data_IF_678067963995
#
_entry.id   IF_678067963995
#
_cell.length_a   1.000
_cell.length_b   1.000
_cell.length_c   1.000
_cell.angle_alpha   90.00
_cell.angle_beta   90.00
_cell.angle_gamma   90.00
#
_symmetry.space_group_name_H-M   'P 1'
#
loop_
_entity.id
_entity.type
_entity.pdbx_description
1 polymer ?
#
# COMPACT_ATOMS: atom_id res chain seq x y z
N UNK A 1 -8.18 -1.36 -3.82
CA UNK A 1 -6.66 -1.34 -3.98
C UNK A 1 -6.15 -1.14 -5.51
N UNK A 2 -5.44 -1.08 -5.86
CA UNK A 2 -4.78 -0.40 -6.99
C UNK A 2 -4.99 -0.88 -8.47
N UNK A 3 -5.23 -2.37 -8.34
CA UNK A 3 -6.11 -3.36 -9.41
C UNK A 3 -7.47 -2.32 -10.15
N UNK A 4 -8.12 -1.66 -8.95
CA UNK A 4 -9.27 -1.23 -8.99
C UNK A 4 -8.85 0.33 -9.93
N UNK A 5 -8.49 0.85 -9.86
CA UNK A 5 -8.02 2.04 -10.64
C UNK A 5 -6.60 2.14 -11.58
N UNK A 6 -6.03 1.12 -11.86
CA UNK A 6 -5.29 0.77 -12.92
C UNK A 6 -5.66 -0.47 -13.33
N UNK A 7 -6.92 -0.68 -14.36
CA UNK A 7 -6.81 -1.90 -15.39
C UNK A 7 -5.84 -1.86 -15.98
N UNK A 8 -5.59 -3.63 -16.43
CA UNK A 8 -4.79 -4.37 -16.64
C UNK A 8 -3.18 -4.16 -16.06
N UNK A 9 -3.08 -2.97 -15.25
CA UNK A 9 -1.35 -3.10 -14.78
C UNK A 9 -0.65 -4.55 -13.94
N UNK A 10 -1.17 -4.97 -13.40
CA UNK A 10 -1.04 -6.52 -12.62
C UNK A 10 -0.90 -7.34 -14.07
N UNK A 11 -2.18 -7.67 -14.86
CA UNK A 11 -1.45 -7.99 -15.95
C UNK A 11 -0.03 -7.97 -16.71
N UNK A 12 0.48 -6.96 -17.02
CA UNK A 12 1.37 -6.56 -17.59
C UNK A 12 2.74 -6.83 -16.44
N UNK A 13 2.65 -6.09 -15.44
CA UNK A 13 3.59 -6.33 -13.97
C UNK A 13 4.05 -8.36 -14.25
N UNK A 14 2.82 -9.03 -14.50
CA UNK A 14 2.59 -10.99 -14.29
C UNK A 14 3.49 -10.99 -15.65
N UNK A 15 2.99 -10.19 -16.91
CA UNK A 15 3.87 -10.67 -18.21
C UNK A 15 5.23 -10.31 -18.14
N UNK A 16 5.91 -9.24 -17.92
CA UNK A 16 6.95 -8.96 -17.77
C UNK A 16 7.84 -9.82 -16.37
N UNK A 17 7.39 -10.21 -15.37
CA UNK A 17 8.22 -10.65 -14.50
C UNK A 17 8.24 -12.34 -14.72
N UNK A 18 7.51 -13.05 -15.59
CA UNK A 18 7.05 -14.09 -16.57
C UNK A 18 8.25 -14.17 -16.85
N UNK A 19 8.48 -13.33 -17.95
CA UNK A 19 9.21 -13.37 -19.17
C UNK A 19 10.67 -13.22 -18.30
N UNK A 20 10.78 -12.42 -17.58
CA UNK A 20 12.25 -12.48 -16.81
C UNK A 20 12.66 -13.55 -15.66
N UNK A 21 11.84 -14.58 -15.14
CA UNK A 21 12.12 -15.64 -14.70
C UNK A 21 12.29 -16.80 -15.47
N UNK A 22 12.24 -16.52 -16.62
CA UNK A 22 11.85 -18.02 -18.41
C UNK A 22 13.65 -17.77 -18.62
N UNK A 23 13.74 -16.19 -18.50
CA UNK A 23 14.93 -15.43 -19.37
C UNK A 23 16.16 -15.73 -17.64
N UNK A 24 15.83 -15.54 -16.94
CA UNK A 24 16.95 -15.46 -15.57
C UNK A 24 17.29 -16.60 -15.25
N UNK A 25 15.91 -17.25 -14.90
CA UNK A 25 16.22 -18.86 -14.06
C UNK A 25 16.67 -18.90 -12.75
N UNK A 26 16.07 -17.38 -11.97
CA UNK A 26 16.43 -17.59 -10.62
C UNK A 26 16.46 -18.79 -9.51
N UNK A 27 16.90 -18.96 -8.70
CA UNK A 27 16.58 -19.92 -7.35
C UNK A 27 15.59 -18.86 -6.52
N UNK A 28 16.27 -17.49 -6.53
CA UNK A 28 15.69 -16.59 -5.26
C UNK A 28 15.52 -15.76 -5.94
N UNK A 29 14.05 -14.55 -5.43
CA UNK A 29 14.12 -13.22 -6.00
C UNK A 29 13.39 -12.49 -5.11
N UNK A 30 13.14 -11.23 -5.09
CA UNK A 30 13.18 -10.82 -4.09
C UNK A 30 12.09 -9.15 -4.52
N UNK A 31 11.35 -9.01 -3.68
CA UNK A 31 10.34 -7.70 -3.78
C UNK A 31 10.09 -6.84 -2.34
N UNK A 32 9.96 -6.15 -2.71
CA UNK A 32 9.78 -4.88 -1.73
C UNK A 32 7.99 -5.17 -1.00
N UNK A 33 7.91 -5.42 0.21
CA UNK A 33 6.27 -5.11 0.82
C UNK A 33 5.68 -3.97 0.16
N UNK A 34 6.01 -3.24 0.40
CA UNK A 34 5.77 -1.39 -0.13
C UNK A 34 4.64 -1.59 -1.05
N UNK A 35 5.06 -2.43 -2.42
CA UNK A 35 4.10 -3.05 -2.92
C UNK A 35 3.22 -4.16 -3.11
N UNK A 36 2.20 -4.48 -2.27
CA UNK A 36 2.23 -5.57 -1.45
C UNK A 36 0.91 -6.44 -2.43
N UNK A 37 0.29 -5.35 -3.37
CA UNK A 37 -0.62 -6.28 -4.06
C UNK A 37 0.00 -6.99 -5.12
N UNK A 38 1.86 -6.16 -5.46
CA UNK A 38 2.26 -6.97 -6.44
C UNK A 38 2.88 -8.22 -6.01
N UNK A 39 3.40 -8.40 -5.07
CA UNK A 39 4.14 -9.21 -4.18
C UNK A 39 3.17 -10.48 -4.23
N UNK A 40 1.74 -10.12 -3.41
CA UNK A 40 0.81 -11.09 -3.69
C UNK A 40 0.28 -11.81 -5.13
N UNK A 41 0.07 -11.12 -5.59
CA UNK A 41 -0.24 -11.19 -7.52
C UNK A 41 1.57 -12.33 -7.65
N UNK A 42 2.42 -11.72 -7.35
CA UNK A 42 3.66 -12.55 -8.20
C UNK A 42 3.77 -13.61 -7.32
N UNK A 43 3.26 -13.56 -5.92
CA UNK A 43 3.41 -15.04 -5.44
C UNK A 43 2.22 -16.81 -5.69
N UNK A 44 1.52 -15.59 -5.98
CA UNK A 44 0.25 -16.84 -6.72
C UNK A 44 0.67 -17.08 -7.95
N UNK A 45 1.32 -16.04 -8.87
CA UNK A 45 2.11 -16.21 -10.10
C UNK A 45 3.21 -17.31 -10.25
N UNK A 46 4.18 -17.77 -9.02
CA UNK A 46 4.83 -18.48 -8.78
C UNK A 46 4.14 -20.03 -8.21
N UNK A 47 3.26 -19.58 -7.59
CA UNK A 47 2.41 -20.87 -7.60
C UNK A 47 1.51 -21.35 -8.32
N UNK A 48 0.90 -21.29 -9.08
CA UNK A 48 0.12 -21.14 -10.18
C UNK A 48 0.90 -22.30 -11.48
N UNK A 49 2.11 -21.44 -11.81
CA UNK A 49 2.88 -21.83 -12.69
C UNK A 49 3.83 -22.70 -12.60
N UNK A 50 4.09 -23.00 -11.65
CA UNK A 50 5.13 -23.80 -10.76
C UNK A 50 6.20 -23.57 -11.09
N UNK A 51 6.79 -22.40 -10.84
CA UNK A 51 8.22 -22.05 -11.10
C UNK A 51 9.22 -22.39 -9.95
N UNK A 52 10.45 -22.69 -10.19
CA UNK A 52 11.49 -23.85 -9.51
C UNK A 52 11.95 -22.75 -8.75
N UNK A 53 11.78 -21.64 -7.80
CA UNK A 53 12.05 -20.31 -7.26
C UNK A 53 11.29 -20.28 -5.88
N UNK A 54 12.53 -19.54 -4.73
CA UNK A 54 11.60 -19.45 -4.26
C UNK A 54 11.44 -17.29 -3.80
N UNK A 55 10.51 -16.76 -3.34
CA UNK A 55 10.46 -15.81 -3.17
C UNK A 55 10.60 -14.93 -2.09
N UNK A 56 10.85 -14.08 -1.51
CA UNK A 56 11.18 -13.16 -0.56
C UNK A 56 10.81 -12.07 -0.32
N UNK A 57 9.87 -11.44 0.77
CA UNK A 57 9.45 -10.08 0.63
C UNK A 57 10.22 -8.95 1.58
N UNK A 58 10.74 -8.38 1.01
CA UNK A 58 11.36 -7.20 1.97
C UNK A 58 10.68 -6.13 2.38
N UNK A 59 10.76 -5.51 3.73
CA UNK A 59 9.71 -4.85 4.54
C UNK A 59 10.27 -3.85 4.15
N UNK A 60 9.06 -2.63 4.07
CA UNK A 60 9.08 -1.49 3.77
C UNK A 60 10.12 -0.61 3.87
N UNK A 61 11.37 -0.08 3.27
CA UNK A 61 11.74 0.27 3.92
C UNK A 61 11.31 2.61 3.92
N UNK A 62 11.62 2.94 4.97
CA UNK A 62 11.36 3.99 5.31
C UNK A 62 12.25 5.17 5.57
N UNK A 63 11.42 6.29 5.14
CA UNK A 63 13.10 7.61 5.58
C UNK A 63 12.67 7.87 7.06
N UNK A 64 13.08 8.37 7.62
CA UNK A 64 13.41 8.88 9.23
C UNK A 64 11.99 8.99 9.85
N UNK A 65 10.90 9.77 8.90
CA UNK A 65 9.49 10.36 9.15
C UNK A 65 8.42 9.20 9.40
N UNK A 66 9.03 8.26 8.56
CA UNK A 66 8.15 6.94 8.13
C UNK A 66 8.16 7.09 6.61
N UNK A 67 7.86 7.94 6.32
CA UNK A 67 7.16 7.98 4.54
C UNK A 67 8.26 6.60 4.16
N UNK A 68 7.62 5.81 3.61
CA UNK A 68 7.65 4.96 2.40
C UNK A 68 8.98 4.76 1.50
N UNK A 69 9.91 4.66 1.57
CA UNK A 69 10.88 5.32 0.37
C UNK A 69 10.50 4.68 -1.27
N UNK A 70 10.44 6.00 -1.89
CA UNK A 70 10.47 5.32 -3.40
C UNK A 70 10.99 6.82 -4.19
N UNK A 71 11.43 5.93 -4.97
CA UNK A 71 11.31 7.28 -6.17
C UNK A 71 10.92 8.09 -7.45
N UNK A 72 9.44 8.32 -6.72
CA UNK A 72 8.50 9.14 -6.85
C UNK A 72 8.58 10.14 -5.58
N UNK A 73 8.91 10.31 -4.74
CA UNK A 73 8.97 11.45 -3.54
C UNK A 73 10.23 12.44 -4.06
N UNK A 74 11.00 12.22 -5.39
CA UNK A 74 11.41 13.50 -5.53
C UNK A 74 10.86 14.44 -6.28
N UNK A 75 9.66 13.82 -6.85
CA UNK A 75 8.28 14.85 -7.26
C UNK A 75 7.84 15.77 -6.10
N UNK A 76 7.69 15.33 -4.84
CA UNK A 76 7.63 16.14 -3.57
C UNK A 76 8.28 17.63 -3.83
N UNK A 77 7.53 18.75 -3.81
CA UNK A 77 8.30 20.07 -3.65
C UNK A 77 8.21 19.99 -1.87
N UNK A 78 9.20 20.37 -1.53
CA UNK A 78 9.62 20.97 0.16
C UNK A 78 8.11 20.94 1.03
N UNK A 79 7.12 21.76 0.67
CA UNK A 79 5.49 21.47 1.58
C UNK A 79 4.87 20.30 1.04
N UNK A 80 5.17 19.60 0.00
CA UNK A 80 4.76 18.81 -0.65
C UNK A 80 5.31 17.75 0.32
N UNK A 81 6.28 17.35 0.77
CA UNK A 81 7.11 16.49 1.53
C UNK A 81 6.59 16.57 2.68
N UNK A 82 6.56 17.91 3.60
CA UNK A 82 6.27 17.79 4.75
C UNK A 82 4.76 17.18 4.68
N UNK A 83 3.81 17.10 4.12
CA UNK A 83 2.42 16.49 3.94
C UNK A 83 2.36 15.13 3.78
N UNK A 84 3.79 14.67 2.96
CA UNK A 84 3.64 12.95 2.54
C UNK A 84 3.72 11.70 3.57
N UNK A 85 3.91 12.04 4.67
CA UNK A 85 3.85 11.44 6.18
C UNK A 85 2.27 11.28 6.10
N UNK A 86 1.65 11.73 5.79
CA UNK A 86 -0.30 11.43 6.12
C UNK A 86 -0.44 10.46 5.93
N UNK A 87 -0.28 9.23 4.77
CA UNK A 87 -0.51 8.54 4.19
C UNK A 87 0.16 7.30 5.62
N UNK A 88 1.54 7.39 5.52
CA UNK A 88 1.77 6.15 6.76
C UNK A 88 0.73 6.70 8.26
N UNK A 89 0.87 7.80 8.67
CA UNK A 89 0.25 8.38 9.78
C UNK A 89 -1.59 7.95 10.46
N UNK A 90 -2.04 8.29 9.23
CA UNK A 90 -2.96 7.23 8.65
C UNK A 90 -3.43 5.77 8.85
N UNK A 91 -2.71 5.21 7.99
CA UNK A 91 -2.39 3.79 8.69
C UNK A 91 -2.18 3.27 9.57
N UNK A 92 -1.21 4.31 10.79
CA UNK A 92 -1.11 3.94 12.07
C UNK A 92 -2.31 4.26 12.46
N UNK A 93 -2.80 5.41 11.92
CA UNK A 93 -4.16 5.33 12.99
C UNK A 93 -5.10 3.92 13.10
N UNK A 94 -5.30 3.58 11.86
CA UNK A 94 -5.99 1.91 11.69
C UNK A 94 -5.27 1.12 12.67
N UNK A 95 -4.49 0.98 12.41
CA UNK A 95 -3.61 0.13 13.54
C UNK A 95 -3.96 0.56 14.76
N UNK A 96 -3.79 1.05 15.37
CA UNK A 96 -3.63 1.69 16.43
C UNK A 96 -5.38 1.05 16.60
N UNK A 97 -6.46 1.21 16.18
CA UNK A 97 -7.53 0.94 15.97
C UNK A 97 -7.93 -0.38 16.39
N UNK A 98 -7.15 -1.28 15.38
CA UNK A 98 -7.16 -2.60 15.78
C UNK A 98 -6.80 -3.19 16.59
N UNK A 99 -5.33 -2.30 17.45
CA UNK A 99 -4.81 -2.96 18.55
C UNK A 99 -5.75 -2.59 19.96
N UNK A 100 -6.49 -1.83 20.08
CA UNK A 100 -7.89 -1.69 20.37
C UNK A 100 -8.96 -2.16 20.63
N UNK A 101 -8.81 -3.54 20.17
CA UNK A 101 -9.72 -4.38 19.80
C UNK A 101 -11.08 -4.19 18.58
N UNK A 102 -10.62 -2.97 17.74
CA UNK A 102 -12.08 -2.48 16.46
C UNK A 102 -11.42 -3.51 15.27
N UNK A 103 -12.26 -4.35 15.26
CA UNK A 103 -12.30 -5.41 13.84
C UNK A 103 -12.92 -4.52 12.64
N UNK A 104 -14.76 -4.05 12.73
CA UNK A 104 -15.07 -3.76 11.60
C UNK A 104 -14.31 -2.75 10.84
N UNK A 105 -14.45 -2.67 9.54
CA UNK A 105 -13.78 -1.50 8.43
C UNK A 105 -14.31 -0.13 8.67
N UNK A 106 -15.70 -0.21 9.22
CA UNK A 106 -15.95 1.19 9.30
C UNK A 106 -14.96 1.87 10.58
N UNK A 107 -15.27 1.45 11.57
CA UNK A 107 -14.82 2.10 12.64
C UNK A 107 -13.34 2.24 12.49
N UNK A 108 -12.55 1.16 12.19
CA UNK A 108 -11.32 0.71 11.73
C UNK A 108 -10.74 2.24 10.77
N UNK A 109 -11.39 2.52 9.86
CA UNK A 109 -10.95 3.77 9.05
C UNK A 109 -11.24 5.05 9.30
N UNK A 110 -12.68 5.46 10.16
CA UNK A 110 -12.84 6.80 10.34
C UNK A 110 -11.66 7.85 10.93
N UNK A 111 -11.09 7.07 11.86
CA UNK A 111 -9.45 7.63 12.50
C UNK A 111 -9.06 8.34 11.07
N UNK A 112 -8.43 7.60 10.43
CA UNK A 112 -7.78 7.92 9.23
C UNK A 112 -8.67 8.67 8.17
N UNK A 113 -9.69 8.61 7.71
CA UNK A 113 -10.96 9.82 7.36
C UNK A 113 -10.54 10.95 7.72
N UNK A 114 -10.81 11.00 9.06
CA UNK A 114 -10.75 12.51 9.25
C UNK A 114 -9.66 13.15 9.73
N UNK A 115 -8.50 12.57 9.49
CA UNK A 115 -7.21 12.61 9.19
C UNK A 115 -6.77 13.38 8.11
N UNK A 116 -7.30 13.07 7.28
CA UNK A 116 -6.65 13.24 5.58
C UNK A 116 -8.14 14.44 5.15
N UNK A 117 -9.34 14.19 5.95
CA UNK A 117 -10.06 15.36 4.98
C UNK A 117 -9.44 16.90 5.89
N UNK A 118 -9.19 16.26 7.05
CA UNK A 118 -8.72 17.40 8.17
C UNK A 118 -7.32 18.50 7.38
N UNK A 119 -6.54 17.52 6.89
CA UNK A 119 -4.86 18.17 6.16
C UNK A 119 -5.47 18.34 4.72
N UNK A 120 -6.58 18.04 4.48
CA UNK A 120 -6.96 18.33 2.91
C UNK A 120 -7.35 19.85 3.46
N UNK A 121 -8.31 20.14 4.14
CA UNK A 121 -8.82 21.03 4.22
C UNK A 121 -7.78 22.32 4.45
N UNK A 122 -7.10 22.16 5.38
CA UNK A 122 -5.42 22.79 6.29
C UNK A 122 -5.04 23.48 4.57
N UNK A 123 -4.44 22.43 3.69
CA UNK A 123 -3.74 23.08 3.14
C UNK A 123 -4.35 23.95 2.09
N UNK A 124 -5.89 23.37 1.35
CA UNK A 124 -6.93 24.29 0.82
C UNK A 124 -7.08 25.87 1.23
N UNK A 125 -7.08 26.02 2.62
CA UNK A 125 -7.62 26.82 3.13
C UNK A 125 -6.14 28.11 3.65
N UNK A 126 -4.75 27.51 3.52
CA UNK A 126 -3.75 27.83 3.61
C UNK A 126 -2.84 28.36 2.48
N UNK A 127 -3.74 27.73 1.12
CA UNK A 127 -3.64 28.18 -0.53
C UNK A 127 -2.00 27.53 -0.70
N UNK A 128 -1.86 26.53 -0.41
CA UNK A 128 -0.22 26.37 -0.27
C UNK A 128 -0.35 25.78 -1.97
N UNK A 129 -0.85 25.69 -3.05
CA UNK A 129 -0.63 25.71 -4.33
C UNK A 129 -0.84 24.26 -4.88
N UNK A 130 -0.81 23.09 -3.97
CA UNK A 130 -1.20 21.63 -4.62
C UNK A 130 -2.79 21.06 -3.21
N UNK A 131 -2.96 20.21 -3.82
CA UNK A 131 -3.84 19.38 -2.69
C UNK A 131 -3.56 17.97 -2.43
N UNK A 132 -4.41 17.36 -1.13
CA UNK A 132 -4.49 15.82 -1.06
C UNK A 132 -5.33 15.59 -1.18
N UNK A 133 -5.15 14.36 -1.80
CA UNK A 133 -6.50 13.25 -2.41
C UNK A 133 -6.51 12.07 -2.09
N UNK A 134 -7.04 11.28 -1.54
CA UNK A 134 -7.15 10.04 -0.90
C UNK A 134 -7.74 9.16 -2.64
N UNK A 135 -6.93 8.50 -2.52
CA UNK A 135 -7.10 7.26 -3.76
C UNK A 135 -8.14 6.27 -3.18
N UNK A 136 -7.24 5.69 -2.41
CA UNK A 136 -8.45 4.66 -1.60
C UNK A 136 -7.58 3.88 -0.28
N UNK A 137 -8.47 3.73 0.92
CA UNK A 137 -8.07 2.92 1.91
C UNK A 137 -8.58 1.63 1.37
N UNK A 138 -8.11 0.19 2.11
CA UNK A 138 -8.45 -0.87 1.50
C UNK A 138 -7.90 -1.68 2.60
N UNK A 139 -8.89 -2.65 2.85
CA UNK A 139 -8.27 -3.96 4.08
C UNK A 139 -8.97 -5.05 3.62
N UNK A 140 -7.74 -5.65 3.46
CA UNK A 140 -8.01 -7.09 2.42
C UNK A 140 -7.41 -8.50 2.75
N UNK A 141 -7.95 -9.70 2.87
CA UNK A 141 -7.22 -11.14 2.93
C UNK A 141 -6.31 -10.67 1.98
N UNK A 142 -4.62 -11.58 3.27
CA UNK A 142 -3.74 -11.53 2.55
C UNK A 142 -3.89 -12.66 1.34
N UNK A 143 -4.22 -13.41 1.30
CA UNK A 143 -4.06 -14.15 0.00
C UNK A 143 -4.67 -13.93 -1.05
N UNK A 144 -6.19 -13.35 -1.03
CA UNK A 144 -7.50 -13.90 -2.25
C UNK A 144 -7.36 -12.17 -2.29
N UNK A 145 -6.94 -11.03 -1.76
CA UNK A 145 -6.72 -9.48 -1.96
C UNK A 145 -8.43 -9.30 -2.26
N UNK A 146 -9.50 -10.51 -1.63
CA UNK A 146 -10.76 -9.82 -1.41
C UNK A 146 -11.20 -8.84 -0.34
N UNK A 147 -11.92 -7.96 -0.51
CA UNK A 147 -12.29 -6.66 0.64
C UNK A 147 -12.86 -7.41 1.50
N UNK A 148 -12.54 -7.02 2.86
CA UNK A 148 -13.00 -7.37 3.89
C UNK A 148 -13.56 -6.54 4.79
N UNK A 149 -14.86 -6.77 5.12
CA UNK A 149 -15.90 -5.92 6.18
C UNK A 149 -15.05 -6.12 7.43
N UNK A 150 -14.19 -6.80 8.18
CA UNK A 150 -13.98 -7.13 9.66
C UNK A 150 -12.56 -7.85 9.30
N UNK A 151 -11.44 -7.58 10.12
CA UNK A 151 -10.50 -8.64 10.42
C UNK A 151 -10.64 -9.67 11.16
N UNK A 152 -10.66 -10.61 10.85
CA UNK A 152 -10.61 -11.84 11.13
C UNK A 152 -9.19 -12.60 11.65
N UNK A 153 -9.52 -13.81 11.93
CA UNK A 153 -8.62 -14.94 12.84
C UNK A 153 -7.00 -14.64 11.89
N UNK A 154 -7.39 -15.02 10.66
CA UNK A 154 -6.03 -14.99 9.98
C UNK A 154 -5.68 -13.24 9.27
N UNK A 155 -6.00 -11.97 9.87
CA UNK A 155 -5.25 -10.77 10.09
C UNK A 155 -5.75 -10.66 8.38
N UNK A 156 -5.28 -9.26 7.90
CA UNK A 156 -5.61 -8.34 7.38
C UNK A 156 -4.36 -7.22 6.41
N UNK A 157 -4.63 -7.95 5.55
CA UNK A 157 -3.83 -6.03 4.66
C UNK A 157 -4.28 -4.91 4.27
N UNK A 158 -3.77 -4.03 5.35
CA UNK A 158 -4.46 -2.65 5.51
C UNK A 158 -3.68 -1.83 4.23
N UNK A 159 -3.90 -1.30 3.11
CA UNK A 159 -3.24 -0.59 2.47
C UNK A 159 -3.82 0.89 2.03
N UNK A 160 -3.55 1.61 1.23
CA UNK A 160 -3.85 3.01 0.67
C UNK A 160 -3.00 3.45 -0.25
N UNK A 161 -3.85 4.28 -1.20
CA UNK A 161 -3.03 5.28 -1.89
C UNK A 161 -4.19 6.29 -1.83
N UNK A 162 -2.76 7.52 -1.57
CA UNK A 162 -3.48 9.13 -1.82
C UNK A 162 -2.24 10.15 -2.87
N UNK A 163 -3.15 11.14 -3.03
CA UNK A 163 -2.14 12.18 -4.20
C UNK A 163 -1.89 13.38 -3.30
N UNK A 164 -0.80 13.56 -3.35
CA UNK A 164 0.21 14.50 -3.26
C UNK A 164 0.56 15.66 -4.14
N UNK A 165 -0.38 16.83 -4.22
CA UNK A 165 0.08 17.17 -5.60
C UNK A 165 -0.70 16.62 -6.65
N UNK A 166 0.45 15.95 -7.76
CA UNK A 166 0.17 15.31 -8.82
C UNK A 166 0.94 13.24 -8.59
N UNK A 167 1.62 14.10 -7.35
CA UNK A 167 2.34 12.95 -6.85
C UNK A 167 1.69 11.50 -6.31
N UNK A 168 1.31 10.28 -6.68
CA UNK A 168 0.73 9.14 -5.93
C UNK A 168 1.84 8.73 -5.04
N UNK A 169 1.06 8.40 -4.16
CA UNK A 169 1.88 7.80 -2.98
C UNK A 169 1.23 6.50 -2.66
N UNK A 170 1.69 5.44 -2.28
CA UNK A 170 1.01 4.65 -1.94
C UNK A 170 2.12 3.66 -0.74
N UNK A 171 1.20 2.97 0.52
CA UNK A 171 1.83 2.43 1.65
C UNK A 171 0.74 1.13 1.81
N UNK A 172 1.20 0.63 3.19
CA UNK A 172 0.46 -0.73 3.46
C UNK A 172 0.84 -0.80 4.80
N UNK A 173 0.53 -1.70 5.51
CA UNK A 173 0.33 -2.37 6.74
C UNK A 173 -0.27 -3.46 7.27
N UNK A 174 0.58 -4.60 7.48
CA UNK A 174 -0.03 -6.19 8.17
C UNK A 174 -0.83 -6.15 9.39
N UNK A 175 -1.78 -6.38 9.83
CA UNK A 175 -2.24 -6.83 11.07
C UNK A 175 -2.75 -8.33 10.64
N UNK A 176 -1.60 -8.47 11.77
CA UNK A 176 -1.85 -9.68 12.52
C UNK A 176 -1.73 -11.03 11.53
N UNK A 177 -0.81 -10.78 10.14
CA UNK A 177 -0.72 -11.72 9.24
C UNK A 177 0.75 -11.98 8.61
N UNK A 178 1.49 -12.42 7.69
CA UNK A 178 2.60 -12.49 6.54
C UNK A 178 2.35 -12.66 5.21
N UNK A 179 3.24 -12.49 4.43
CA UNK A 179 3.35 -12.41 3.40
C UNK A 179 4.45 -13.17 2.96
#
# INVERSE_FOLDING_TARGET
MEGKTRPTFFRGVATVVTKLFNIVQPDYVFFGQKDIQQCVVIKNLIQDLHFPLEMHVGPTAREEDGLAMSSRNRYLTPEMRKVATILYQSLNMVKHAYEQNIRDRKNLFAPAYDLIENKSEYIKNQNLGFSVKLDYLSLVDPVSLEELDEVGENGAILSGALYVGTTRLIDNILLNCTI
#
